data_IF_514077139841
#
_entry.id   IF_514077139841
#
_cell.length_a   1.000
_cell.length_b   1.000
_cell.length_c   1.000
_cell.angle_alpha   90.00
_cell.angle_beta   90.00
_cell.angle_gamma   90.00
#
_symmetry.space_group_name_H-M   'P 1'
#
loop_
_entity.id
_entity.type
_entity.pdbx_description
1 polymer ?
#
# COMPACT_ATOMS: atom_id res chain seq x y z
N UNK A 1 -14.75 4.18 23.06
CA UNK A 1 -13.18 3.95 23.27
C UNK A 1 -13.09 4.72 21.89
N UNK A 2 -11.75 5.33 22.05
CA UNK A 2 -11.19 5.51 20.96
C UNK A 2 -10.14 4.70 20.03
N UNK A 3 -10.86 4.39 19.03
CA UNK A 3 -9.61 3.86 18.36
C UNK A 3 -8.79 3.81 17.62
N UNK A 4 -7.51 4.01 17.61
CA UNK A 4 -6.24 4.39 16.61
C UNK A 4 -6.45 4.09 14.78
N UNK A 5 -6.62 5.42 13.96
CA UNK A 5 -6.79 5.36 12.79
C UNK A 5 -5.35 5.57 12.11
N UNK A 6 -4.75 4.34 11.24
CA UNK A 6 -3.70 4.26 10.98
C UNK A 6 -4.30 4.45 9.57
N UNK A 7 -3.64 5.29 8.45
CA UNK A 7 -3.83 5.77 6.98
C UNK A 7 -2.89 5.44 6.67
N UNK A 8 -2.44 4.59 5.12
CA UNK A 8 -1.40 3.98 4.61
C UNK A 8 -1.29 4.80 3.12
N UNK A 9 -0.97 5.65 2.59
CA UNK A 9 -0.29 5.70 1.41
C UNK A 9 0.61 4.92 0.41
N UNK A 10 -0.28 4.17 -0.69
CA UNK A 10 0.14 3.63 -1.45
C UNK A 10 0.17 3.60 -2.89
N UNK A 11 1.08 3.06 -2.62
CA UNK A 11 1.25 3.35 -5.06
C UNK A 11 2.24 1.50 -5.16
N UNK A 12 1.46 1.14 -6.41
CA UNK A 12 1.33 -0.42 -6.58
C UNK A 12 2.75 -0.07 -7.31
N UNK A 13 3.20 0.24 -8.12
CA UNK A 13 4.97 0.98 -8.21
C UNK A 13 5.62 1.13 -7.01
N UNK A 14 5.09 0.45 -6.26
CA UNK A 14 6.33 0.31 -4.60
C UNK A 14 6.11 -0.72 -4.05
N UNK A 15 6.94 -1.82 -4.24
CA UNK A 15 7.63 -3.13 -3.54
C UNK A 15 7.60 -2.59 -2.40
N UNK A 16 7.69 -1.62 -1.47
CA UNK A 16 7.91 -1.46 -0.07
C UNK A 16 6.39 -1.25 0.21
N UNK A 17 5.44 -0.71 -0.64
CA UNK A 17 4.47 -0.61 -0.17
C UNK A 17 3.66 -1.84 -0.16
N UNK A 18 3.93 -2.85 -1.28
CA UNK A 18 3.63 -4.46 -0.55
C UNK A 18 4.15 -4.68 0.62
N UNK A 19 5.26 -4.62 0.82
CA UNK A 19 5.88 -5.22 2.05
C UNK A 19 5.00 -4.93 3.29
N UNK A 20 4.78 -3.32 3.11
CA UNK A 20 3.89 -2.36 4.65
C UNK A 20 2.39 -3.35 4.49
N UNK A 21 1.88 -3.24 3.91
CA UNK A 21 0.94 -3.58 3.49
C UNK A 21 0.74 -4.72 4.22
N UNK A 22 0.95 -5.82 3.30
CA UNK A 22 1.30 -7.57 3.56
C UNK A 22 1.47 -7.32 5.29
N UNK A 23 2.14 -7.20 5.96
CA UNK A 23 2.97 -7.24 7.44
C UNK A 23 1.68 -6.13 8.18
N UNK A 24 0.89 -5.00 7.45
CA UNK A 24 -0.41 -4.34 8.76
C UNK A 24 -1.55 -5.20 8.58
N UNK A 25 -1.36 -5.26 7.18
CA UNK A 25 -2.74 -6.75 7.24
C UNK A 25 -2.85 -8.20 8.62
N UNK A 26 -1.58 -8.21 8.70
CA UNK A 26 -1.07 -9.02 9.94
C UNK A 26 -1.45 -9.04 11.38
N UNK A 27 -1.43 -7.74 10.99
CA UNK A 27 -1.72 -7.10 12.55
C UNK A 27 -2.84 -5.96 13.01
N UNK A 28 -3.49 -5.95 11.44
CA UNK A 28 -5.47 -4.96 11.93
C UNK A 28 -5.61 -5.57 12.90
N UNK A 29 -6.00 -6.89 13.26
CA UNK A 29 -6.96 -7.26 13.96
C UNK A 29 -5.97 -7.65 15.20
N UNK A 30 -5.21 -8.27 15.78
CA UNK A 30 -4.22 -7.95 17.01
C UNK A 30 -4.15 -6.80 17.47
N UNK A 31 -3.50 -5.64 16.55
CA UNK A 31 -3.26 -3.99 17.38
C UNK A 31 -5.18 -3.76 17.70
N UNK A 32 -6.11 -3.91 17.03
CA UNK A 32 -7.78 -3.52 16.99
C UNK A 32 -7.76 -2.28 16.40
N UNK A 33 -6.87 -2.07 15.39
CA UNK A 33 -6.47 -0.67 14.64
C UNK A 33 -7.11 -0.93 13.80
N UNK A 34 -7.87 0.46 13.55
CA UNK A 34 -8.62 1.01 12.08
C UNK A 34 -7.32 1.42 11.19
N UNK A 35 -7.63 0.57 10.11
CA UNK A 35 -6.54 0.61 8.66
C UNK A 35 -7.22 1.32 7.65
N UNK A 36 -6.87 2.13 6.97
CA UNK A 36 -7.02 2.75 5.54
C UNK A 36 -6.26 2.44 4.89
N UNK A 37 -6.31 2.19 3.68
CA UNK A 37 -5.14 1.95 2.39
C UNK A 37 -6.00 3.40 1.62
N UNK A 38 -4.82 4.54 1.35
CA UNK A 38 -5.39 5.30 0.50
C UNK A 38 -4.29 5.09 -1.21
N UNK A 39 -5.19 5.23 -2.32
CA UNK A 39 -3.82 5.05 -3.68
C UNK A 39 -3.51 6.40 -3.74
N UNK A 40 -1.76 6.86 -4.22
CA UNK A 40 -1.55 7.97 -4.43
C UNK A 40 -0.78 7.67 -5.45
N UNK A 41 -0.17 8.39 -6.03
CA UNK A 41 0.16 8.87 -7.50
C UNK A 41 2.25 8.90 -6.65
N UNK A 42 2.61 7.90 -7.02
CA UNK A 42 3.76 8.06 -6.37
C UNK A 42 5.27 9.09 -7.53
N UNK A 43 5.05 9.30 -8.72
CA UNK A 43 5.44 10.11 -9.70
C UNK A 43 5.21 11.63 -9.21
N UNK A 44 3.27 11.39 -8.86
CA UNK A 44 3.82 13.29 -8.02
C UNK A 44 4.23 13.10 -6.61
N UNK A 45 3.91 12.46 -6.17
CA UNK A 45 4.86 12.63 -4.56
C UNK A 45 6.28 13.01 -4.84
N UNK A 46 7.10 12.38 -5.99
CA UNK A 46 8.54 12.79 -6.01
C UNK A 46 8.32 13.42 -6.76
N UNK A 47 7.86 14.54 -7.39
CA UNK A 47 7.54 15.76 -8.13
C UNK A 47 7.18 16.50 -7.20
N UNK A 48 6.27 16.68 -5.77
CA UNK A 48 5.96 17.05 -5.64
C UNK A 48 6.84 17.82 -3.98
N UNK A 49 7.51 16.75 -3.28
CA UNK A 49 8.60 16.77 -2.45
C UNK A 49 10.10 16.76 -3.05
N UNK A 50 10.41 17.19 -4.16
CA UNK A 50 11.85 17.15 -4.50
C UNK A 50 11.91 16.12 -4.88
N UNK A 51 11.96 15.00 -4.31
CA UNK A 51 12.40 13.66 -4.34
C UNK A 51 12.50 12.64 -5.20
N UNK A 52 13.54 12.34 -5.35
CA UNK A 52 14.15 11.22 -6.57
C UNK A 52 14.20 9.50 -6.92
N UNK A 53 13.61 8.86 -7.71
CA UNK A 53 13.62 7.85 -8.06
C UNK A 53 15.45 6.86 -7.01
N UNK A 54 14.92 5.95 -5.69
CA UNK A 54 16.32 5.88 -4.97
C UNK A 54 17.51 5.08 -6.32
N UNK A 55 17.15 4.48 -7.40
CA UNK A 55 17.74 3.28 -8.61
C UNK A 55 18.24 4.61 -9.01
N UNK A 56 18.22 5.88 -8.94
CA UNK A 56 19.15 6.93 -9.76
C UNK A 56 20.95 6.75 -9.74
N UNK A 57 20.95 6.52 -7.96
CA UNK A 57 22.09 6.60 -7.49
C UNK A 57 22.55 5.28 -7.52
N UNK A 58 23.69 5.08 -8.17
CA UNK A 58 24.17 3.78 -8.48
C UNK A 58 24.27 2.62 -7.37
N UNK A 59 24.97 2.77 -6.98
CA UNK A 59 25.10 2.28 -5.46
C UNK A 59 23.94 1.66 -4.64
N UNK A 60 22.80 2.96 -4.49
CA UNK A 60 21.74 2.31 -3.87
C UNK A 60 20.96 1.42 -4.70
N UNK A 61 20.70 1.57 -6.40
CA UNK A 61 20.39 0.66 -7.41
C UNK A 61 20.91 -0.80 -7.18
N UNK A 62 22.52 -0.57 -7.09
CA UNK A 62 22.70 -2.14 -7.04
C UNK A 62 22.25 -2.84 -5.17
N UNK A 63 22.54 -1.82 -4.20
CA UNK A 63 22.16 -2.43 -3.15
C UNK A 63 20.61 -3.12 -3.02
N UNK A 64 19.64 -2.47 -3.82
CA UNK A 64 18.23 -2.57 -3.55
C UNK A 64 17.49 -3.80 -3.88
N UNK A 65 18.51 -4.60 -4.68
CA UNK A 65 18.36 -5.99 -5.10
C UNK A 65 18.75 -6.71 -3.45
N UNK A 66 19.36 -6.55 -3.21
CA UNK A 66 20.03 -7.57 -2.11
C UNK A 66 19.61 -7.06 -0.85
N UNK A 67 18.65 -5.70 -0.69
CA UNK A 67 17.81 -5.68 0.31
C UNK A 67 16.42 -5.93 0.35
N UNK A 68 15.79 -6.26 -1.29
CA UNK A 68 14.56 -6.63 -1.47
C UNK A 68 14.59 -8.23 -1.10
N UNK A 69 15.72 -9.42 -1.66
CA UNK A 69 16.17 -10.48 -1.54
C UNK A 69 15.84 -10.66 0.00
N UNK A 70 16.71 -9.78 0.76
CA UNK A 70 16.42 -10.35 2.42
C UNK A 70 14.96 -10.04 2.88
N UNK A 71 14.15 -8.90 2.50
CA UNK A 71 13.21 -8.51 3.21
C UNK A 71 12.00 -9.43 2.48
N UNK A 72 12.28 -10.14 1.33
CA UNK A 72 11.35 -11.21 0.59
C UNK A 72 11.21 -11.94 1.73
N UNK A 73 12.26 -12.84 2.16
CA UNK A 73 12.78 -13.78 3.16
C UNK A 73 12.00 -13.78 4.42
N UNK A 74 12.67 -12.75 4.98
CA UNK A 74 12.20 -11.69 6.41
C UNK A 74 10.60 -11.98 6.53
N UNK A 75 10.36 -11.08 5.95
CA UNK A 75 8.78 -10.86 5.80
C UNK A 75 7.82 -12.46 5.24
N UNK A 76 8.55 -13.01 4.66
CA UNK A 76 7.57 -14.06 4.06
C UNK A 76 7.14 -13.36 2.75
N UNK A 77 7.12 -12.74 1.92
CA UNK A 77 6.21 -11.92 0.67
C UNK A 77 7.02 -12.54 -0.42
N UNK A 78 6.74 -13.34 -1.22
CA UNK A 78 7.04 -13.82 -2.24
C UNK A 78 7.10 -12.51 -3.62
N UNK A 79 7.99 -11.80 -3.87
CA UNK A 79 8.75 -10.98 -4.48
C UNK A 79 9.58 -11.93 -5.28
N UNK A 80 9.04 -12.11 -6.34
CA UNK A 80 10.00 -12.93 -7.55
C UNK A 80 11.42 -12.37 -8.26
N UNK A 81 10.51 -11.40 -9.32
CA UNK A 81 11.51 -10.91 -9.78
C UNK A 81 11.49 -9.36 -10.54
N UNK A 82 12.45 -8.03 -10.57
CA UNK A 82 12.39 -7.12 -11.19
C UNK A 82 11.29 -7.36 -12.51
N UNK A 83 10.20 -6.70 -13.01
CA UNK A 83 9.94 -6.63 -14.26
C UNK A 83 11.16 -5.46 -15.17
N UNK A 84 11.28 -6.42 -16.10
CA UNK A 84 12.32 -5.55 -17.03
C UNK A 84 12.44 -4.11 -17.40
N UNK A 85 10.59 -4.30 -17.42
CA UNK A 85 10.35 -2.63 -17.99
C UNK A 85 10.52 -1.92 -16.79
N UNK A 86 11.03 -1.84 -15.72
CA UNK A 86 11.31 -1.10 -14.24
C UNK A 86 11.92 0.18 -14.79
N UNK A 87 11.31 1.32 -14.44
CA UNK A 87 12.12 1.91 -14.90
C UNK A 87 11.61 2.92 -16.30
N UNK A 88 11.58 2.09 -17.00
CA UNK A 88 10.39 2.64 -18.58
C UNK A 88 9.44 3.27 -18.48
N UNK A 89 8.86 4.25 -19.30
CA UNK A 89 7.70 4.24 -19.64
C UNK A 89 6.41 3.65 -19.46
N UNK A 90 6.39 2.37 -19.27
CA UNK A 90 5.54 1.06 -19.34
C UNK A 90 5.27 0.84 -17.87
N UNK A 91 6.47 1.17 -17.54
CA UNK A 91 5.92 1.17 -15.57
C UNK A 91 5.40 2.27 -15.06
N UNK A 92 4.43 2.47 -15.59
CA UNK A 92 3.36 3.59 -15.05
C UNK A 92 2.32 3.70 -14.21
N UNK A 93 1.97 3.43 -12.75
CA UNK A 93 1.41 3.56 -12.58
C UNK A 93 -0.18 3.72 -12.10
N UNK A 94 -0.37 5.13 -13.49
CA UNK A 94 -1.62 5.78 -13.20
C UNK A 94 -2.76 5.41 -13.63
N UNK A 95 -2.46 4.11 -14.50
CA UNK A 95 -3.86 3.66 -14.83
C UNK A 95 -4.85 2.66 -13.48
N UNK A 96 -3.71 2.10 -12.98
CA UNK A 96 -3.89 1.05 -12.14
C UNK A 96 -4.12 1.99 -10.93
N UNK A 97 -3.54 3.43 -10.40
CA UNK A 97 -3.91 3.74 -9.53
C UNK A 97 -5.46 4.41 -9.37
N UNK A 98 -5.84 4.58 -10.77
CA UNK A 98 -7.29 5.21 -10.81
C UNK A 98 -8.38 4.20 -10.69
N UNK A 99 -7.84 2.85 -11.07
CA UNK A 99 -8.69 1.65 -11.24
C UNK A 99 -8.78 1.50 -9.43
N UNK A 100 -7.74 1.49 -8.64
CA UNK A 100 -8.01 1.08 -7.31
C UNK A 100 -8.50 2.43 -6.92
N UNK A 101 -8.64 3.64 -6.92
CA UNK A 101 -9.21 4.32 -6.28
C UNK A 101 -10.58 4.19 -6.64
N UNK A 102 -11.17 4.04 -7.95
CA UNK A 102 -12.74 3.67 -8.25
C UNK A 102 -13.02 2.37 -6.88
N UNK A 103 -12.10 1.06 -6.97
CA UNK A 103 -12.61 0.40 -6.23
C UNK A 103 -12.45 0.91 -4.76
N UNK A 104 -11.60 1.61 -4.21
CA UNK A 104 -11.60 1.93 -2.81
C UNK A 104 -12.83 2.91 -2.78
N UNK A 105 -13.34 3.87 -3.36
CA UNK A 105 -14.70 4.60 -3.84
C UNK A 105 -15.68 3.96 -3.17
N UNK A 106 -15.55 2.49 -3.93
CA UNK A 106 -17.13 1.46 -4.45
C UNK A 106 -17.05 0.62 -2.86
N UNK A 107 -15.80 0.11 -2.44
CA UNK A 107 -16.00 -0.98 -1.20
C UNK A 107 -15.30 -0.15 -0.22
N UNK A 108 -14.80 0.99 -0.01
CA UNK A 108 -14.50 1.57 1.14
C UNK A 108 -12.87 1.09 1.14
N UNK A 109 -12.32 2.39 1.63
CA UNK A 109 -10.95 2.19 2.07
C UNK A 109 -10.29 1.00 3.45
N UNK A 110 -11.35 1.03 4.31
CA UNK A 110 -10.84 -0.02 5.56
C UNK A 110 -11.57 -1.66 4.80
N UNK A 111 -11.78 -1.46 4.04
CA UNK A 111 -12.59 -2.95 3.03
C UNK A 111 -11.24 -3.68 3.43
N UNK A 112 -11.07 -5.37 4.07
CA UNK A 112 -11.44 -6.59 3.50
C UNK A 112 -10.57 -6.64 1.73
N UNK A 113 -12.27 -6.34 1.18
CA UNK A 113 -11.92 -6.42 -0.46
C UNK A 113 -11.03 -5.47 -0.91
N UNK A 114 -10.92 -4.20 -0.54
CA UNK A 114 -10.04 -3.44 -1.53
C UNK A 114 -8.65 -3.89 -0.69
N UNK A 115 -8.36 -4.01 0.32
CA UNK A 115 -6.99 -4.56 0.87
C UNK A 115 -6.28 -5.88 -0.45
N UNK A 116 -7.38 -6.88 -0.78
CA UNK A 116 -7.51 -7.97 -1.06
C UNK A 116 -6.82 -7.51 -2.90
N UNK A 117 -7.84 -6.45 -3.09
CA UNK A 117 -7.25 -6.09 -4.09
C UNK A 117 -6.08 -5.64 -4.29
N UNK A 118 -5.46 -4.48 -3.72
CA UNK A 118 -4.00 -4.38 -3.92
C UNK A 118 -3.13 -5.13 -3.51
N UNK A 119 -3.04 -6.29 -2.57
CA UNK A 119 -2.26 -7.52 -2.57
C UNK A 119 -2.61 -8.12 -4.29
N UNK A 120 -3.51 -8.56 -4.88
CA UNK A 120 -3.42 -9.41 -5.89
C UNK A 120 -2.71 -8.43 -6.79
N UNK A 121 -2.94 -7.36 -7.02
CA UNK A 121 -2.15 -6.39 -8.00
C UNK A 121 -0.61 -6.50 -7.98
N UNK A 122 -0.18 -6.13 -6.57
CA UNK A 122 0.89 -6.25 -6.12
C UNK A 122 1.79 -7.78 -6.81
N UNK A 123 1.28 -8.98 -6.33
CA UNK A 123 1.10 -10.53 -6.69
C UNK A 123 1.46 -9.83 -8.01
N UNK A 124 0.33 -9.52 -8.94
CA UNK A 124 0.45 -9.66 -10.45
C UNK A 124 2.38 -8.66 -10.93
N UNK A 125 2.39 -7.64 -10.23
CA UNK A 125 3.10 -6.56 -10.73
C UNK A 125 4.84 -7.60 -10.52
N UNK A 126 4.95 -7.79 -8.94
CA UNK A 126 6.10 -8.32 -8.30
C UNK A 126 6.46 -9.83 -7.90
N UNK A 127 5.19 -10.46 -8.00
CA UNK A 127 4.64 -11.73 -7.57
C UNK A 127 5.01 -13.16 -8.70
N UNK A 128 5.40 -12.48 -9.70
CA UNK A 128 5.53 -13.82 -11.00
C UNK A 128 6.94 -13.63 -11.74
N UNK A 129 6.79 -14.82 -12.12
CA UNK A 129 8.06 -15.04 -13.05
C UNK A 129 7.67 -14.64 -14.42
N UNK A 130 9.01 -13.81 -15.11
CA UNK A 130 8.79 -13.54 -16.68
C UNK A 130 8.13 -12.63 -16.87
N UNK A 131 7.14 -11.33 -16.54
CA UNK A 131 7.03 -10.30 -16.85
C UNK A 131 7.93 -9.44 -17.97
N UNK A 132 8.53 -9.92 -18.69
CA UNK A 132 9.20 -9.54 -19.61
C UNK A 132 8.68 -8.27 -20.33
N UNK A 133 7.85 -8.24 -20.53
CA UNK A 133 7.06 -6.82 -21.04
C UNK A 133 6.42 -6.60 -20.53
N UNK A 134 6.12 -6.51 -19.40
CA UNK A 134 4.85 -5.47 -18.05
C UNK A 134 4.76 -4.53 -18.51
N UNK A 135 3.66 -3.71 -19.18
CA UNK A 135 2.83 -2.48 -19.50
C UNK A 135 1.95 -2.90 -18.67
N UNK A 136 1.82 -1.48 -17.73
CA UNK A 136 1.08 -1.20 -16.54
C UNK A 136 -0.02 -0.11 -17.41
N UNK A 137 0.39 0.44 -18.47
CA UNK A 137 -0.70 1.24 -19.39
C UNK A 137 -1.75 0.07 -20.05
N UNK A 138 -1.45 -0.51 -20.14
CA UNK A 138 -2.23 -1.89 -20.72
C UNK A 138 -3.85 -2.38 -20.15
N UNK A 139 -4.49 -1.99 -20.36
CA UNK A 139 -6.56 -1.80 -19.91
C UNK A 139 -6.48 -3.24 -19.74
N UNK A 140 -5.71 -4.70 -20.28
CA UNK A 140 -6.39 -5.48 -20.16
C UNK A 140 -5.43 -6.73 -18.90
N UNK A 141 -3.95 -5.39 -18.81
CA UNK A 141 -3.39 -6.00 -17.78
C UNK A 141 -4.02 -5.48 -16.39
N UNK A 142 -4.65 -4.10 -16.13
CA UNK A 142 -5.19 -3.48 -15.42
C UNK A 142 -6.74 -4.97 -14.83
N UNK A 143 -7.38 -5.30 -16.10
CA UNK A 143 -8.73 -6.52 -15.81
C UNK A 143 -8.08 -7.44 -15.39
N UNK A 144 -6.79 -8.03 -15.79
CA UNK A 144 -6.55 -9.02 -15.07
C UNK A 144 -6.23 -9.29 -13.73
N UNK A 145 -5.47 -7.79 -13.47
CA UNK A 145 -5.42 -7.48 -11.89
C UNK A 145 -6.69 -7.47 -11.06
N UNK A 146 -7.47 -6.83 -11.62
CA UNK A 146 -9.00 -7.12 -10.78
C UNK A 146 -9.61 -8.30 -10.86
N UNK A 147 -9.63 -8.88 -12.25
CA UNK A 147 -10.32 -10.22 -11.97
C UNK A 147 -9.05 -11.49 -10.80
N UNK A 148 -7.91 -11.32 -11.20
CA UNK A 148 -7.07 -12.02 -10.19
C UNK A 148 -7.01 -11.34 -8.69
N UNK A 149 -8.37 -10.78 -8.33
CA UNK A 149 -8.72 -9.95 -7.29
C UNK A 149 -9.69 -10.59 -6.70
N UNK A 150 -10.72 -11.03 -7.35
CA UNK A 150 -11.89 -12.05 -7.36
C UNK A 150 -13.15 -11.13 -8.42
N UNK A 151 -12.72 -9.92 -8.74
CA UNK A 151 -14.23 -9.54 -9.22
C UNK A 151 -14.34 -10.23 -10.62
N UNK A 152 -15.70 -10.08 -10.67
CA UNK A 152 -16.26 -10.64 -12.03
C UNK A 152 -15.70 -9.65 -13.35
N UNK A 153 -15.40 -10.48 -14.52
CA UNK A 153 -15.28 -9.57 -15.98
C UNK A 153 -15.71 -8.06 -16.04
N UNK A 154 -17.21 -8.34 -15.73
CA UNK A 154 -18.29 -6.80 -15.53
C UNK A 154 -18.10 -6.21 -14.25
N UNK A 155 -17.33 -6.76 -13.51
CA UNK A 155 -17.32 -5.97 -12.07
C UNK A 155 -15.50 -4.76 -12.25
N UNK A 156 -14.65 -5.81 -13.53
CA UNK A 156 -13.71 -5.31 -13.61
C UNK A 156 -13.49 -4.23 -14.75
N UNK A 157 -14.38 -4.78 -15.55
CA UNK A 157 -14.78 -3.58 -16.82
C UNK A 157 -15.11 -2.28 -16.28
N UNK A 158 -16.30 -2.15 -15.05
CA UNK A 158 -17.20 -1.20 -14.28
C UNK A 158 -15.75 -0.12 -13.97
N UNK A 159 -15.27 -1.16 -12.93
CA UNK A 159 -13.94 -0.79 -12.08
C UNK A 159 -12.87 0.41 -13.30
N UNK A 160 -12.47 -0.41 -14.41
CA UNK A 160 -11.38 0.43 -15.07
C UNK A 160 -12.23 1.49 -15.74
N UNK A 161 -13.35 1.27 -16.73
CA UNK A 161 -13.63 2.68 -17.01
C UNK A 161 -14.23 3.81 -16.42
N UNK A 162 -14.24 3.57 -14.72
CA UNK A 162 -14.99 4.48 -14.14
C UNK A 162 -13.15 4.60 -13.85
N UNK A 163 -12.26 4.41 -14.27
CA UNK A 163 -10.62 5.00 -13.64
C UNK A 163 -10.69 6.59 -15.11
N UNK A 164 -11.68 6.35 -16.04
CA UNK A 164 -11.62 7.43 -16.29
C UNK A 164 -12.34 8.98 -15.97
N UNK A 165 -13.01 8.79 -15.01
CA UNK A 165 -14.35 9.71 -14.65
C UNK A 165 -13.44 10.50 -13.57
N UNK A 166 -13.99 12.02 -14.09
CA UNK A 166 -13.35 12.93 -13.34
C UNK A 166 -13.40 12.97 -11.57
N UNK A 167 -14.22 12.40 -11.14
CA UNK A 167 -14.06 12.02 -9.86
C UNK A 167 -13.25 10.93 -9.20
N UNK A 168 -12.71 10.24 -9.84
CA UNK A 168 -11.92 9.26 -9.68
C UNK A 168 -10.42 10.00 -9.91
N UNK A 169 -10.19 10.69 -10.89
CA UNK A 169 -9.22 10.98 -11.10
C UNK A 169 -9.04 12.25 -9.92
N UNK A 170 -10.20 13.35 -9.92
CA UNK A 170 -9.92 14.11 -8.53
C UNK A 170 -9.83 13.58 -7.03
N UNK A 171 -10.38 12.18 -7.00
CA UNK A 171 -9.85 11.73 -5.81
C UNK A 171 -8.54 11.07 -5.49
N UNK A 172 -7.72 10.33 -6.36
CA UNK A 172 -6.71 9.96 -6.63
C UNK A 172 -5.70 11.62 -6.36
N UNK A 173 -6.12 12.37 -7.78
CA UNK A 173 -5.41 13.62 -7.11
C UNK A 173 -5.08 14.61 -5.53
N UNK A 174 -6.84 14.24 -5.18
CA UNK A 174 -6.72 14.68 -3.84
C UNK A 174 -5.84 14.23 -2.62
N UNK A 175 -5.62 12.61 -2.52
CA UNK A 175 -5.02 12.00 -2.02
C UNK A 175 -3.87 12.16 -2.16
N UNK A 176 -3.20 11.73 -3.07
CA UNK A 176 -1.72 12.44 -3.27
C UNK A 176 -1.39 13.87 -2.35
N UNK A 177 -1.82 14.45 -2.88
CA UNK A 177 -2.00 16.39 -2.50
C UNK A 177 -2.21 16.25 -1.14
N UNK A 178 -3.05 15.46 -0.18
CA UNK A 178 -2.73 15.10 1.17
C UNK A 178 -1.66 14.72 2.02
N UNK A 179 -1.42 13.79 1.21
CA UNK A 179 -0.19 13.34 1.57
C UNK A 179 1.34 13.89 1.39
N UNK A 180 1.01 14.62 0.58
CA UNK A 180 2.45 15.52 0.51
C UNK A 180 2.09 16.84 1.40
N UNK A 181 1.03 17.22 1.96
CA UNK A 181 0.65 17.98 2.52
C UNK A 181 0.84 17.43 4.07
N UNK A 182 0.93 16.55 4.79
CA UNK A 182 1.04 15.78 5.51
C UNK A 182 3.01 15.31 5.45
N UNK A 183 3.17 15.93 4.65
CA UNK A 183 4.82 15.47 4.75
C UNK A 183 5.55 14.70 4.09
N UNK A 184 4.50 13.74 2.96
CA UNK A 184 4.69 11.98 2.37
C UNK A 184 6.37 12.53 1.45
N UNK A 185 7.36 12.32 1.41
CA UNK A 185 8.07 12.12 0.15
C UNK A 185 7.95 11.17 -0.44
N UNK A 186 7.76 9.63 0.06
CA UNK A 186 7.45 8.41 -1.22
C UNK A 186 6.23 7.75 -0.55
N UNK A 187 6.46 6.58 -0.91
CA UNK A 187 5.45 5.16 -0.40
C UNK A 187 6.01 3.96 0.05
N UNK A 188 5.77 3.28 1.02
CA UNK A 188 4.71 3.94 1.73
C UNK A 188 4.66 5.12 2.50
N UNK A 189 3.30 5.87 3.34
CA UNK A 189 3.48 6.72 3.82
C UNK A 189 2.89 6.40 4.71
N UNK A 190 2.78 6.55 5.85
CA UNK A 190 1.46 5.64 6.92
C UNK A 190 1.37 7.17 8.30
N UNK A 191 0.06 7.24 8.07
CA UNK A 191 -0.09 8.47 8.92
C UNK A 191 -1.01 7.93 10.31
N UNK A 192 -0.78 8.27 11.46
CA UNK A 192 -1.64 7.53 12.56
C UNK A 192 -2.26 8.72 13.46
N UNK A 193 -3.41 8.10 13.98
CA UNK A 193 -4.26 9.26 14.48
C UNK A 193 -4.62 8.50 15.84
N UNK A 194 -4.77 9.04 16.76
CA UNK A 194 -4.89 8.52 18.05
C UNK A 194 -6.02 8.60 19.14
N UNK A 195 -6.40 9.94 19.01
CA UNK A 195 -7.30 9.83 19.97
C UNK A 195 -8.72 10.63 19.18
N UNK A 196 -9.38 9.64 18.76
CA UNK A 196 -10.26 9.86 17.35
C UNK A 196 -11.90 8.97 17.82
N UNK A 197 -12.86 9.72 18.29
CA UNK A 197 -14.41 8.95 18.39
C UNK A 197 -14.54 8.18 16.83
N UNK A 198 -15.05 7.13 17.51
CA UNK A 198 -15.10 5.98 16.56
C UNK A 198 -16.37 6.65 15.46
N UNK A 199 -16.93 7.29 15.83
CA UNK A 199 -18.42 7.89 15.03
C UNK A 199 -17.98 8.99 13.87
N UNK A 200 -16.77 9.44 13.91
CA UNK A 200 -16.65 10.16 13.09
C UNK A 200 -15.82 9.34 12.29
N UNK A 201 -16.44 10.23 10.81
CA UNK A 201 -16.25 9.89 9.46
C UNK A 201 -14.74 10.18 9.22
N UNK A 202 -13.61 8.36 8.72
CA UNK A 202 -12.30 8.55 8.99
C UNK A 202 -11.60 9.38 7.47
N UNK A 203 -12.93 9.40 6.44
CA UNK A 203 -12.83 10.40 5.36
C UNK A 203 -12.60 12.40 5.87
N UNK A 204 -13.49 11.92 7.24
CA UNK A 204 -13.15 13.77 7.55
C UNK A 204 -12.11 14.18 8.37
N UNK A 205 -11.22 13.17 8.57
CA UNK A 205 -9.87 12.62 9.47
C UNK A 205 -8.77 12.85 8.50
N UNK A 206 -8.67 12.32 7.08
CA UNK A 206 -7.90 12.47 6.06
C UNK A 206 -8.11 13.86 5.74
N UNK A 207 -8.94 14.71 5.72
CA UNK A 207 -8.77 16.08 5.61
C UNK A 207 -8.52 17.27 6.57
N UNK A 208 -8.58 16.71 7.82
CA UNK A 208 -7.84 17.29 9.09
C UNK A 208 -6.53 17.65 8.91
N UNK A 209 -5.80 16.71 7.81
CA UNK A 209 -4.06 17.03 7.45
C UNK A 209 -3.27 17.52 9.22
N UNK A 210 -3.53 16.64 10.41
CA UNK A 210 -2.91 16.78 11.10
C UNK A 210 -2.76 15.28 12.36
N UNK A 211 -1.82 14.12 11.44
CA UNK A 211 -1.90 13.22 12.72
C UNK A 211 -0.77 13.26 13.67
N UNK A 212 -0.81 13.12 14.36
CA UNK A 212 0.12 12.57 15.89
C UNK A 212 1.43 12.33 15.49
N UNK A 213 1.06 11.12 13.88
CA UNK A 213 2.62 10.41 13.78
C UNK A 213 2.37 10.56 12.04
N UNK A 214 3.97 10.71 11.76
CA UNK A 214 3.97 10.05 10.41
C UNK A 214 5.24 9.45 10.10
N UNK A 215 5.44 8.16 9.83
CA UNK A 215 5.59 6.94 9.22
C UNK A 215 6.07 6.82 7.97
N UNK A 216 7.61 6.90 7.61
CA UNK A 216 7.70 6.33 6.42
C UNK A 216 8.41 4.88 6.33
N UNK A 217 8.40 4.14 5.15
CA UNK A 217 8.90 2.58 4.58
C UNK A 217 7.69 1.70 5.30
N UNK A 218 8.86 0.49 5.15
CA UNK A 218 8.03 -1.04 5.81
C UNK A 218 8.85 -1.07 6.76
N UNK A 219 10.07 -0.31 7.14
CA UNK A 219 10.83 -1.05 8.26
C UNK A 219 10.90 -0.38 9.50
N UNK A 220 9.84 0.52 9.86
CA UNK A 220 9.51 1.53 10.82
C UNK A 220 8.06 0.91 11.50
N UNK A 221 7.97 -0.52 11.12
CA UNK A 221 6.56 -0.92 11.49
C UNK A 221 6.90 -0.91 13.16
N UNK A 222 7.29 -1.45 13.90
CA UNK A 222 7.89 -1.88 15.35
C UNK A 222 8.11 -0.25 16.05
N UNK A 223 7.58 0.96 15.12
CA UNK A 223 7.97 2.41 15.49
C UNK A 223 6.12 2.79 15.54
N UNK A 224 5.34 2.13 14.61
CA UNK A 224 4.35 2.13 14.37
C UNK A 224 3.60 1.37 15.44
N UNK A 225 3.74 0.30 16.05
CA UNK A 225 3.37 -0.33 17.10
C UNK A 225 3.54 0.52 18.37
N UNK A 226 4.88 0.75 18.82
CA UNK A 226 4.86 1.46 19.71
C UNK A 226 4.18 3.15 19.59
N UNK A 227 3.55 3.70 18.46
CA UNK A 227 2.98 5.04 18.48
C UNK A 227 1.28 4.47 18.92
N UNK A 228 1.11 3.30 18.31
CA UNK A 228 -0.29 2.89 18.17
C UNK A 228 -0.42 2.00 19.71
N UNK A 229 0.54 1.93 20.77
CA UNK A 229 0.94 1.28 22.30
C UNK A 229 0.54 -0.10 22.02
N UNK A 230 0.88 -0.81 21.16
CA UNK A 230 0.79 -2.45 20.33
C UNK A 230 2.11 -2.80 20.70
N UNK A 231 2.16 -4.29 20.85
CA UNK A 231 3.06 -4.87 20.75
C UNK A 231 3.59 -5.45 19.15
N UNK A 232 5.39 -5.06 18.92
CA UNK A 232 5.61 -5.68 17.86
C UNK A 232 5.96 -6.78 18.19
N UNK A 233 5.80 -8.17 16.85
CA UNK A 233 6.18 -9.36 17.31
C UNK A 233 6.79 -9.83 16.12
N UNK A 234 7.65 -8.61 15.56
CA UNK A 234 8.28 -9.05 13.88
C UNK A 234 7.18 -9.05 12.99
N UNK A 235 7.63 -9.45 12.01
CA UNK A 235 6.75 -9.12 10.41
C UNK A 235 6.30 -10.42 10.41
N UNK A 236 5.99 -11.55 11.00
CA UNK A 236 5.57 -12.57 11.10
C UNK A 236 5.25 -13.02 12.11
N UNK A 237 3.71 -12.52 13.03
CA UNK A 237 3.73 -12.93 13.94
C UNK A 237 3.16 -14.16 14.38
N UNK A 238 3.02 -14.53 15.18
CA UNK A 238 2.64 -16.22 15.74
C UNK A 238 0.95 -16.19 15.23
N UNK A 239 0.62 -17.40 15.05
CA UNK A 239 -1.21 -17.09 14.86
C UNK A 239 -1.95 -17.13 15.84
N UNK A 240 -2.73 -16.38 15.57
CA UNK A 240 -3.93 -15.75 16.77
C UNK A 240 -4.54 -16.92 17.33
N UNK A 241 -4.46 -18.41 17.00
CA UNK A 241 -5.12 -19.72 17.65
C UNK A 241 -3.78 -20.04 18.50
N UNK A 242 -2.45 -19.42 18.38
CA UNK A 242 -1.16 -20.35 18.77
C UNK A 242 -0.97 -19.97 20.38
N UNK A 243 -1.68 -20.54 21.26
CA UNK A 243 -1.20 -20.84 22.39
C UNK A 243 0.42 -20.95 22.41
N UNK A 244 1.18 -20.08 22.94
CA UNK A 244 2.54 -20.78 23.40
C UNK A 244 2.55 -21.71 23.87
N UNK A 245 3.41 -22.94 23.49
CA UNK A 245 3.68 -24.16 24.33
C UNK A 245 4.12 -23.49 25.43
N UNK A 246 3.78 -24.18 26.32
CA UNK A 246 4.08 -23.79 27.94
C UNK A 246 4.83 -24.69 28.19
N UNK A 247 6.50 -24.37 27.66
CA UNK A 247 7.32 -24.70 27.94
C UNK A 247 8.26 -24.50 29.59
N UNK A 248 7.63 -25.15 30.41
CA UNK A 248 8.38 -25.18 31.82
C UNK A 248 9.70 -24.90 31.96
N UNK A 249 9.75 -23.45 32.73
CA UNK A 249 11.21 -23.40 33.27
C UNK A 249 12.55 -24.18 33.00
#
# INVERSE_FOLDING_TARGET
MTTPVIIVCVDVASVYSWFCTQVLLRYKERWGVRLQFRPVLLGAIFKGSGNVMPTLLPARGAWIHKDLALNTRFMQIPLLEFPSTFGSPKFNSLLIQRALTAVAIEKGYESEEFANTLVATWKAIWGTRHVQELDMHDPDFVLRCLTSAGYSLQESQTFLQRASEGSVKECLKKNTELALKNGAFGAPSIFVYLNHDAHQKVEDLWQLQAPEHFIFGSDRLDQLAFAVSQKWEGPVPPSLDSNPPISKL
#
